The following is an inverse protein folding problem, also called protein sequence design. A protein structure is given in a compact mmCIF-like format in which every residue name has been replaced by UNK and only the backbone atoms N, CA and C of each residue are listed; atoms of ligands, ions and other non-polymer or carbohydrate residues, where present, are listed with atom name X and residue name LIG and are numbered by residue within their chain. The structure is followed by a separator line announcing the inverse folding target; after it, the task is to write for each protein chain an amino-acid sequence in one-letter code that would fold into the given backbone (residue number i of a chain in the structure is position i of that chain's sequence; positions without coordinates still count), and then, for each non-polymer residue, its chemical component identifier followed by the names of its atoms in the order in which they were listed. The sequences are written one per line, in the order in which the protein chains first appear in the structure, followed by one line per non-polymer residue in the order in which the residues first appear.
data_IF_043903097149
#
_entry.id   IF_043903097149
#
_cell.length_a   1.000
_cell.length_b   1.000
_cell.length_c   1.000
_cell.angle_alpha   90.00
_cell.angle_beta   90.00
_cell.angle_gamma   90.00
#
_symmetry.space_group_name_H-M   'P 1'
#
loop_
_entity.id
_entity.type
_entity.pdbx_description
1 polymer ?
#
# COMPACT_ATOMS: atom_id res chain seq x y z
N UNK A 1 6.89 -14.33 -17.87
CA UNK A 1 6.66 -14.04 -16.56
C UNK A 1 7.57 -13.20 -15.95
N UNK A 2 8.92 -13.26 -16.24
CA UNK A 2 10.29 -13.12 -15.29
C UNK A 2 10.05 -10.99 -14.97
N UNK A 3 10.30 -10.61 -16.11
CA UNK A 3 9.87 -9.36 -16.21
C UNK A 3 9.18 -8.78 -15.39
N UNK A 4 8.30 -8.98 -14.71
CA UNK A 4 7.09 -8.13 -14.51
C UNK A 4 7.64 -8.26 -12.53
N UNK A 5 8.24 -9.40 -12.32
CA UNK A 5 8.74 -8.74 -11.14
C UNK A 5 10.31 -8.03 -10.67
N UNK A 6 10.62 -7.55 -12.35
CA UNK A 6 12.13 -6.59 -12.02
C UNK A 6 11.31 -5.01 -11.99
N UNK A 7 10.45 -5.23 -12.97
CA UNK A 7 10.13 -4.03 -13.57
C UNK A 7 8.17 -3.35 -13.32
N UNK A 8 8.60 -2.26 -13.39
CA UNK A 8 6.92 -1.68 -13.39
C UNK A 8 6.52 -1.31 -14.90
N UNK A 9 5.49 -1.29 -14.88
CA UNK A 9 4.72 -0.84 -16.16
C UNK A 9 4.76 0.59 -16.16
N UNK A 10 5.23 1.59 -15.47
CA UNK A 10 4.89 2.89 -15.36
C UNK A 10 6.66 3.15 -14.76
N UNK A 11 6.67 4.27 -15.08
CA UNK A 11 7.71 5.34 -14.11
C UNK A 11 7.46 5.40 -12.56
N UNK A 12 8.21 4.65 -11.57
CA UNK A 12 7.99 5.18 -10.59
C UNK A 12 8.42 6.67 -10.02
N UNK A 13 9.26 7.30 -10.80
CA UNK A 13 9.52 8.77 -10.22
C UNK A 13 8.53 9.64 -10.30
N UNK A 14 6.98 9.33 -10.77
CA UNK A 14 5.76 10.07 -11.19
C UNK A 14 4.61 9.66 -10.49
N UNK A 15 4.98 9.00 -9.54
CA UNK A 15 4.34 8.29 -8.59
C UNK A 15 4.06 9.25 -7.41
N UNK A 16 2.95 9.72 -7.19
CA UNK A 16 3.01 11.13 -5.88
C UNK A 16 2.90 10.33 -4.43
N UNK A 17 2.39 9.24 -4.57
CA UNK A 17 1.86 8.65 -3.17
C UNK A 17 1.38 7.02 -3.40
N UNK A 18 1.81 5.89 -2.13
CA UNK A 18 0.71 4.91 -2.78
C UNK A 18 0.19 4.70 -1.28
N UNK A 19 -0.87 3.35 -1.48
CA UNK A 19 -1.13 3.37 -0.31
C UNK A 19 -1.44 1.66 -0.10
N UNK A 20 -0.78 1.76 0.91
CA UNK A 20 -0.78 -0.14 1.78
C UNK A 20 -2.33 -0.40 2.58
N UNK A 21 -2.60 -1.29 2.16
CA UNK A 21 -3.89 -1.40 1.99
C UNK A 21 -3.76 -2.71 2.85
N UNK A 22 -2.49 -3.17 3.42
CA UNK A 22 -2.14 -4.36 4.96
C UNK A 22 -0.88 -5.04 4.56
N UNK A 23 -0.23 -5.91 5.59
CA UNK A 23 1.54 -5.96 5.00
C UNK A 23 1.76 -7.29 4.63
N UNK A 24 0.10 -8.06 4.22
CA UNK A 24 0.78 -9.21 3.46
C UNK A 24 1.91 -8.86 1.87
N UNK A 25 2.93 -10.04 2.00
CA UNK A 25 3.63 -9.61 0.72
C UNK A 25 3.66 -9.23 -0.55
N UNK A 26 2.56 -9.91 -0.63
CA UNK A 26 2.04 -9.69 -2.39
C UNK A 26 1.61 -8.30 -2.79
N UNK A 27 1.51 -7.77 -1.07
CA UNK A 27 0.65 -5.72 -1.43
C UNK A 27 2.06 -5.70 -0.94
N UNK A 28 2.59 -5.46 -0.28
CA UNK A 28 3.79 -4.51 0.47
C UNK A 28 5.28 -4.74 -0.15
N UNK A 29 5.68 -6.27 -0.39
CA UNK A 29 6.64 -7.04 -0.61
C UNK A 29 7.87 -6.22 -2.41
N UNK A 30 6.91 -5.60 -2.97
CA UNK A 30 7.63 -4.79 -3.80
C UNK A 30 7.42 -3.15 -3.81
N UNK A 31 7.35 -2.43 -2.39
CA UNK A 31 7.35 -1.23 -1.90
C UNK A 31 9.18 -1.01 -2.04
N UNK A 32 10.07 -1.53 -1.46
CA UNK A 32 11.84 -1.59 -1.62
C UNK A 32 12.12 -0.95 -2.67
N UNK A 33 11.44 -2.05 -4.28
CA UNK A 33 11.64 -1.87 -5.35
C UNK A 33 11.04 -0.79 -6.35
N UNK A 34 10.06 -0.37 -5.26
CA UNK A 34 9.18 0.73 -5.62
C UNK A 34 10.31 2.26 -5.48
N UNK A 35 10.78 2.21 -4.15
CA UNK A 35 12.02 3.09 -3.74
C UNK A 35 12.99 2.95 -4.60
N UNK A 36 13.81 1.84 -4.48
CA UNK A 36 14.87 1.92 -5.45
C UNK A 36 14.62 2.37 -6.86
N UNK A 37 13.65 2.19 -7.85
CA UNK A 37 13.19 3.08 -8.88
C UNK A 37 13.25 4.49 -9.18
N UNK A 38 12.82 4.98 -7.83
CA UNK A 38 12.92 6.44 -7.62
C UNK A 38 11.84 6.81 -7.25
N UNK A 39 10.75 6.02 -6.45
CA UNK A 39 9.85 6.49 -5.94
C UNK A 39 10.24 7.69 -4.58
N UNK A 40 9.33 8.86 -4.68
CA UNK A 40 9.80 9.67 -3.45
C UNK A 40 8.72 9.88 -2.24
N UNK A 41 7.90 9.43 -2.52
CA UNK A 41 6.53 9.83 -1.95
C UNK A 41 5.81 9.17 -1.39
N UNK A 42 4.80 9.25 -0.46
CA UNK A 42 4.52 8.48 0.84
C UNK A 42 3.37 7.69 0.57
N UNK A 43 4.13 6.57 1.50
CA UNK A 43 3.34 5.61 1.28
C UNK A 43 2.26 5.27 2.71
N UNK A 44 1.01 5.65 2.71
CA UNK A 44 0.08 5.67 3.43
C UNK A 44 -0.52 4.28 3.80
N UNK A 45 -0.61 4.03 5.03
CA UNK A 45 -1.28 2.67 5.61
C UNK A 45 -2.03 3.14 7.03
N UNK A 46 -2.36 2.16 7.93
CA UNK A 46 -2.75 2.17 8.75
C UNK A 46 -1.96 2.30 9.84
N UNK A 47 -1.89 2.42 11.58
CA UNK A 47 -0.60 2.67 12.08
C UNK A 47 -0.04 1.38 12.85
N UNK A 48 -1.14 0.25 12.51
CA UNK A 48 -0.98 -0.78 13.05
C UNK A 48 0.29 -1.67 11.83
N UNK A 49 -0.12 -1.16 10.25
CA UNK A 49 0.85 -1.83 8.98
C UNK A 49 1.88 -0.92 9.33
N UNK A 50 1.88 0.06 9.36
CA UNK A 50 3.47 1.13 9.69
C UNK A 50 4.15 0.47 10.60
N UNK A 51 3.51 0.25 11.92
CA UNK A 51 4.45 -0.99 13.04
C UNK A 51 4.79 -1.86 12.69
N UNK A 52 3.86 -2.87 12.02
CA UNK A 52 4.80 -4.29 11.49
C UNK A 52 5.26 -4.27 10.17
N UNK A 53 5.65 -3.51 9.04
CA UNK A 53 6.39 -2.74 8.35
C UNK A 53 7.90 -3.56 8.11
N UNK A 54 8.59 -2.76 9.59
CA UNK A 54 10.07 -3.23 9.84
C UNK A 54 10.51 -4.70 9.79
N UNK A 55 9.15 -5.46 10.30
CA UNK A 55 9.61 -7.30 10.20
C UNK A 55 8.90 -7.99 8.93
N UNK A 56 7.82 -7.13 8.14
CA UNK A 56 7.03 -7.64 7.16
C UNK A 56 8.62 -7.77 5.63
N UNK A 57 9.08 -6.50 5.99
CA UNK A 57 9.85 -6.10 4.98
C UNK A 57 11.34 -6.52 4.95
N UNK A 58 11.53 -6.75 5.82
CA UNK A 58 12.81 -7.55 6.04
C UNK A 58 12.84 -8.58 6.13
N UNK A 59 11.79 -9.56 6.84
CA UNK A 59 11.30 -10.96 6.55
C UNK A 59 11.52 -11.59 4.78
N UNK A 60 10.83 -10.36 4.07
CA UNK A 60 10.93 -10.51 2.40
C UNK A 60 12.12 -10.43 2.08
N UNK A 61 13.03 -9.61 2.35
CA UNK A 61 14.61 -9.08 1.88
C UNK A 61 15.15 -10.28 2.20
N UNK A 62 14.99 -10.70 3.20
CA UNK A 62 15.70 -12.33 3.85
C UNK A 62 15.42 -13.28 2.60
N UNK A 63 14.17 -13.54 2.85
CA UNK A 63 13.68 -14.45 1.46
C UNK A 63 14.00 -14.12 -0.25
N UNK A 64 14.11 -12.80 -0.10
CA UNK A 64 15.02 -12.71 -1.43
C UNK A 64 16.52 -12.86 -1.53
N UNK A 65 17.41 -12.83 -0.77
CA UNK A 65 18.22 -12.83 -0.38
C UNK A 65 18.57 -14.46 -1.13
N UNK A 66 18.09 -15.44 0.11
CA UNK A 66 18.53 -16.88 -0.36
C UNK A 66 17.53 -17.36 -2.00
N UNK A 67 16.78 -16.54 -2.22
CA UNK A 67 16.37 -17.14 -3.86
C UNK A 67 17.23 -16.24 -4.61
N UNK A 68 17.78 -15.19 -4.61
CA UNK A 68 18.80 -14.50 -5.23
C UNK A 68 20.27 -15.69 -5.38
N UNK A 69 20.61 -16.15 -4.55
CA UNK A 69 21.43 -16.78 -3.89
C UNK A 69 21.54 -18.30 -4.54
N UNK A 70 20.17 -18.70 -4.36
CA UNK A 70 19.84 -20.34 -5.17
C UNK A 70 20.03 -20.14 -6.39
N UNK A 71 19.05 -18.86 -7.21
CA UNK A 71 19.14 -18.92 -8.48
C UNK A 71 20.81 -17.95 -8.91
N UNK A 72 21.95 -17.99 -8.42
CA UNK A 72 22.52 -17.22 -9.28
C UNK A 72 22.20 -15.88 -9.79
N UNK A 73 21.50 -15.34 -9.17
CA UNK A 73 20.56 -14.29 -9.49
C UNK A 73 21.31 -12.62 -8.85
N UNK A 74 20.82 -11.53 -9.30
CA UNK A 74 21.09 -10.75 -8.42
C UNK A 74 19.37 -9.76 -7.58
N UNK A 75 19.65 -9.49 -6.21
CA UNK A 75 18.72 -9.07 -5.47
C UNK A 75 17.97 -7.77 -6.10
N UNK A 76 16.49 -7.96 -5.87
CA UNK A 76 16.05 -6.82 -6.67
C UNK A 76 16.37 -5.43 -6.36
N UNK A 77 16.57 -5.49 -4.52
CA UNK A 77 16.29 -4.38 -3.87
C UNK A 77 17.76 -4.80 -2.97
N UNK A 78 17.92 -3.92 -1.63
CA UNK A 78 18.86 -3.96 -0.64
C UNK A 78 18.03 -3.30 0.24
N UNK A 79 19.02 -3.85 1.47
CA UNK A 79 18.56 -3.25 2.95
C UNK A 79 17.75 -1.92 2.91
N UNK A 80 18.99 -1.18 2.63
CA UNK A 80 18.76 0.69 2.29
C UNK A 80 17.29 0.73 1.39
N UNK A 81 17.02 0.19 0.65
CA UNK A 81 15.72 0.70 0.24
C UNK A 81 15.01 0.24 0.83
N UNK A 82 14.85 -1.45 1.69
CA UNK A 82 13.78 -1.51 2.84
C UNK A 82 13.62 -0.32 3.77
N UNK A 83 15.18 0.39 4.78
CA UNK A 83 14.95 1.22 5.28
C UNK A 83 14.35 2.59 4.91
N UNK A 84 14.81 3.15 3.51
CA UNK A 84 13.90 3.77 2.89
C UNK A 84 12.31 4.00 3.01
N UNK A 85 11.87 2.63 2.38
CA UNK A 85 10.59 2.20 2.66
C UNK A 85 10.10 2.27 4.03
N UNK A 86 10.66 1.73 4.64
CA UNK A 86 10.05 2.28 6.32
C UNK A 86 9.79 3.77 6.28
N UNK A 87 10.97 4.51 6.19
CA UNK A 87 10.91 5.94 6.38
C UNK A 87 10.01 6.56 5.55
N UNK A 88 9.56 6.24 4.90
CA UNK A 88 8.63 6.86 3.65
C UNK A 88 6.73 6.48 4.31
N UNK A 89 6.37 5.34 4.84
CA UNK A 89 5.32 5.03 5.80
C UNK A 89 4.88 6.26 6.43
N UNK A 90 3.42 6.27 6.16
CA UNK A 90 3.23 7.19 7.22
C UNK A 90 1.92 6.87 7.70
N UNK A 91 1.12 7.07 8.48
CA UNK A 91 0.02 6.59 9.30
C UNK A 91 -1.31 7.31 8.91
N UNK A 92 -2.40 6.90 8.70
CA UNK A 92 -3.35 7.15 8.76
C UNK A 92 -4.31 6.75 10.04
N UNK A 93 -4.98 7.48 11.02
CA UNK A 93 -6.26 6.77 11.70
C UNK A 93 -7.63 6.60 10.75
N UNK A 94 -8.06 5.62 11.42
CA UNK A 94 -9.75 4.67 10.89
C UNK A 94 -10.66 6.00 10.52
N UNK A 95 -10.87 5.72 9.73
CA UNK A 95 -12.30 6.77 9.58
C UNK A 95 -11.73 8.51 9.78
N UNK A 96 -10.55 8.96 8.77
CA UNK A 96 -10.08 9.74 8.90
C UNK A 96 -9.72 9.99 7.64
N UNK A 97 -10.12 11.19 7.12
CA UNK A 97 -9.92 11.96 5.37
C UNK A 97 -8.54 12.79 6.07
N UNK A 98 -7.39 12.71 4.97
CA UNK A 98 -6.27 13.46 4.79
C UNK A 98 -7.12 13.87 3.19
N UNK A 99 -6.38 14.77 3.00
CA UNK A 99 -5.93 15.15 1.59
C UNK A 99 -4.33 15.53 1.40
N UNK A 100 -4.36 14.30 0.01
CA UNK A 100 -2.69 14.34 -0.21
C UNK A 100 -2.44 15.46 -1.01
N UNK A 101 -3.11 16.33 -1.47
CA UNK A 101 -2.97 16.74 -2.72
C UNK A 101 -4.85 17.88 -3.11
N UNK A 102 -4.43 19.12 -3.66
CA UNK A 102 -5.75 19.85 -3.98
C UNK A 102 -6.81 19.35 -4.52
N UNK A 103 -6.57 18.13 -5.32
CA UNK A 103 -7.99 17.57 -5.96
C UNK A 103 -7.79 15.81 -5.18
N UNK A 104 -7.21 15.01 -4.40
CA UNK A 104 -7.01 14.10 -3.73
C UNK A 104 -7.60 14.18 -2.36
N UNK A 105 -8.28 12.91 -1.81
CA UNK A 105 -8.32 13.23 -0.84
C UNK A 105 -8.54 11.68 -0.24
N UNK A 106 -8.19 11.05 0.55
CA UNK A 106 -8.40 9.65 1.44
C UNK A 106 -9.05 9.38 2.49
N UNK A 107 -9.81 8.69 2.35
CA UNK A 107 -10.20 7.90 3.46
C UNK A 107 -9.95 6.77 3.95
N UNK A 108 -9.64 6.28 4.96
CA UNK A 108 -8.93 4.81 5.66
C UNK A 108 -10.19 4.17 6.05
N UNK A 109 -10.44 3.21 5.82
CA UNK A 109 -11.85 2.84 6.90
C UNK A 109 -11.11 1.24 7.58
N UNK A 110 -11.81 0.63 8.39
CA UNK A 110 -11.27 -0.92 9.49
C UNK A 110 -12.01 -1.98 8.18
N UNK A 111 -10.43 -2.57 7.79
CA UNK A 111 -11.11 -3.85 6.90
C UNK A 111 -10.53 -5.29 7.82
N UNK A 112 -11.52 -6.22 8.17
CA UNK A 112 -11.64 -7.64 8.95
C UNK A 112 -10.55 -8.19 8.50
N UNK A 113 -9.90 -8.02 7.44
CA UNK A 113 -8.96 -9.63 6.73
C UNK A 113 -8.01 -9.78 7.86
N UNK A 114 -6.86 -8.60 8.29
CA UNK A 114 -5.90 -8.57 9.67
C UNK A 114 -5.48 -7.54 10.51
N UNK A 115 -4.96 -7.81 11.52
CA UNK A 115 -4.60 -6.58 12.21
C UNK A 115 -4.14 -5.47 11.53
N UNK A 116 -4.28 -4.37 11.37
CA UNK A 116 -3.86 -3.24 10.45
C UNK A 116 -4.41 -2.93 9.03
N UNK A 117 -5.13 -3.90 8.69
CA UNK A 117 -5.84 -3.74 7.62
C UNK A 117 -6.54 -3.24 7.29
N UNK A 118 -6.52 -2.22 6.16
CA UNK A 118 -7.25 -0.87 5.80
C UNK A 118 -7.70 -0.98 4.03
N UNK A 119 -9.02 -0.56 4.09
CA UNK A 119 -9.85 0.19 2.88
C UNK A 119 -9.42 1.52 2.68
N UNK A 120 -8.99 1.84 1.45
CA UNK A 120 -9.34 2.98 1.31
C UNK A 120 -10.31 3.62 0.51
N UNK A 121 -11.30 4.97 0.45
CA UNK A 121 -11.79 5.65 -0.03
C UNK A 121 -10.88 6.81 -0.96
N UNK A 122 -10.87 6.58 -2.21
CA UNK A 122 -9.74 7.91 -3.02
C UNK A 122 -10.90 8.62 -3.40
N UNK A 123 -11.19 9.91 -3.25
CA UNK A 123 -11.69 10.91 -4.00
C UNK A 123 -11.19 11.87 -4.61
N UNK A 124 -11.66 11.61 -6.16
CA UNK A 124 -11.16 12.74 -6.81
C UNK A 124 -11.88 13.91 -7.28
N UNK A 125 -11.30 14.93 -6.99
CA UNK A 125 -12.46 16.47 -6.94
C UNK A 125 -11.64 17.12 -7.73
N UNK A 126 -12.41 17.59 -9.15
CA UNK A 126 -11.89 18.93 -9.74
C UNK A 126 -12.65 19.92 -10.09
N UNK A 127 -12.67 20.70 -10.30
CA UNK A 127 -13.44 21.87 -10.45
C UNK A 127 -14.74 21.85 -11.88
N UNK A 128 -15.72 21.64 -11.37
CA UNK A 128 -16.36 21.80 -12.64
C UNK A 128 -16.58 20.34 -13.10
N UNK A 129 -16.12 19.16 -12.55
CA UNK A 129 -16.37 18.06 -12.84
C UNK A 129 -16.97 17.47 -11.95
N UNK A 130 -17.88 16.24 -12.04
CA UNK A 130 -18.06 15.61 -10.79
C UNK A 130 -17.12 14.93 -10.14
N UNK A 131 -17.17 14.28 -8.94
CA UNK A 131 -16.63 13.79 -8.21
C UNK A 131 -16.46 12.59 -8.56
N UNK A 132 -15.24 11.90 -8.77
CA UNK A 132 -14.92 10.06 -8.76
C UNK A 132 -14.47 9.74 -7.53
N UNK A 133 -15.19 8.88 -7.12
CA UNK A 133 -14.64 7.81 -5.88
C UNK A 133 -14.46 6.28 -6.16
N UNK A 134 -13.50 6.25 -5.78
CA UNK A 134 -12.66 4.80 -5.85
C UNK A 134 -12.65 4.16 -4.30
N UNK A 135 -12.98 2.83 -4.15
CA UNK A 135 -12.68 2.38 -3.16
C UNK A 135 -11.76 0.57 -3.42
N UNK A 136 -10.51 1.27 -2.56
CA UNK A 136 -9.75 0.01 -2.66
C UNK A 136 -9.65 -0.74 -1.32
N UNK A 137 -10.66 -2.48 -2.14
CA UNK A 137 -10.69 -3.01 -0.34
C UNK A 137 -9.58 -3.62 -0.23
N UNK A 138 -8.34 -3.82 -0.83
CA UNK A 138 -7.46 -4.67 -0.15
C UNK A 138 -7.83 -6.46 -0.31
N UNK A 139 -7.69 -7.30 0.74
CA UNK A 139 -7.99 -8.62 0.74
C UNK A 139 -9.31 -8.40 1.57
N UNK A 140 -9.99 -8.82 1.53
CA UNK A 140 -11.07 -9.35 2.31
C UNK A 140 -11.27 -10.78 2.92
N UNK A 141 -12.43 -10.66 4.23
CA UNK A 141 -12.78 -11.83 4.36
C UNK A 141 -14.09 -11.79 5.01
N UNK A 142 -14.94 -12.58 4.51
CA UNK A 142 -16.39 -12.53 5.72
C UNK A 142 -16.85 -12.82 6.88
N UNK A 143 -15.88 -13.62 7.64
CA UNK A 143 -16.34 -13.30 9.07
C UNK A 143 -14.89 -13.58 9.76
N UNK A 144 -14.13 -12.17 10.44
CA UNK A 144 -13.17 -13.19 11.44
C UNK A 144 -14.37 -12.20 12.54
N UNK A 145 -14.32 -13.18 13.75
CA UNK A 145 -15.35 -12.80 14.77
C UNK A 145 -14.61 -12.01 15.93
N UNK A 146 -14.01 -11.29 15.61
CA UNK A 146 -12.92 -10.13 16.81
C UNK A 146 -12.59 -8.86 16.28
N UNK A 147 -12.70 -8.80 14.34
CA UNK A 147 -12.92 -7.72 13.66
C UNK A 147 -13.96 -7.24 13.29
N UNK A 148 -14.76 -6.34 13.71
CA UNK A 148 -15.83 -5.29 12.76
C UNK A 148 -15.92 -5.14 11.71
N UNK A 149 -16.07 -5.57 10.55
CA UNK A 149 -16.58 -4.77 9.16
C UNK A 149 -17.04 -3.00 9.26
N UNK A 150 -16.30 -2.50 8.95
CA UNK A 150 -17.33 -0.69 8.83
C UNK A 150 -17.63 -0.94 7.43
N UNK A 151 -19.16 -0.41 7.36
CA UNK A 151 -19.65 -0.34 6.09
C UNK A 151 -19.51 0.84 5.82
N UNK A 152 -19.21 1.51 4.18
CA UNK A 152 -18.76 2.19 3.84
C UNK A 152 -19.90 3.61 4.23
N UNK A 153 -20.37 4.64 5.04
CA UNK A 153 -21.68 5.17 4.44
C UNK A 153 -22.21 5.63 3.45
N UNK A 154 -23.04 5.63 3.26
CA UNK A 154 -24.25 5.49 2.35
C UNK A 154 -23.00 6.43 0.92
N UNK A 155 -22.89 5.82 -0.31
CA UNK A 155 -22.56 6.93 -1.38
C UNK A 155 -21.82 5.51 -1.97
N UNK A 156 -22.32 5.78 -3.13
CA UNK A 156 -22.28 5.21 -4.52
C UNK A 156 -20.78 4.53 -4.53
N UNK A 157 -20.47 3.58 -4.81
CA UNK A 157 -19.33 2.15 -5.08
C UNK A 157 -19.29 2.69 -6.88
N UNK A 158 -18.62 3.55 -7.55
CA UNK A 158 -18.18 2.88 -8.90
C UNK A 158 -17.58 1.87 -8.81
N UNK A 159 -17.54 0.57 -9.32
CA UNK A 159 -17.49 -0.51 -9.52
C UNK A 159 -16.42 -0.10 -10.82
N UNK A 160 -14.98 -0.81 -11.02
CA UNK A 160 -14.22 -0.62 -12.00
C UNK A 160 -13.88 -2.10 -12.07
#
# INVERSE_FOLDING_TARGET
CENYNENFPFDPRKVDFALLTHIHNDHCGRLPLLVRKGFEGTIYASNETCIFAPLALNDSLKVLKDTAKRKHTKELYAERDVQNTIGQCSAIEYNTTICVNEHIKVTGFKNGHLVGAMMFLVQICYPGCDNINLLFTGDTTRKICFLRFQTCPNGFLNYL
#
